data_IF_626089202115
#
_entry.id   IF_626089202115
#
_cell.length_a   1.000
_cell.length_b   1.000
_cell.length_c   1.000
_cell.angle_alpha   90.00
_cell.angle_beta   90.00
_cell.angle_gamma   90.00
#
_symmetry.space_group_name_H-M   'P 1'
#
loop_
_entity.id
_entity.type
_entity.pdbx_description
1 polymer ?
#
# COMPACT_ATOMS: atom_id res chain seq x y z
N UNK A 1 7.55 -5.33 2.98
CA UNK A 1 6.61 -4.76 2.07
C UNK A 1 6.10 -3.52 2.54
N UNK A 2 5.92 -2.72 1.60
CA UNK A 2 5.27 -1.48 1.51
C UNK A 2 3.85 -1.79 1.06
N UNK A 3 2.78 -0.82 1.44
CA UNK A 3 1.96 -0.97 0.75
C UNK A 3 1.03 0.60 0.85
N UNK A 4 1.13 0.96 -0.08
CA UNK A 4 1.02 2.57 -0.68
C UNK A 4 -0.54 2.72 -0.80
N UNK A 5 -1.32 2.75 0.13
CA UNK A 5 -2.58 2.61 -0.29
C UNK A 5 -3.69 3.19 0.77
N UNK A 6 -4.61 4.08 0.54
CA UNK A 6 -5.76 4.41 1.26
C UNK A 6 -6.41 3.32 2.01
N UNK A 7 -6.15 2.17 1.63
CA UNK A 7 -7.29 0.70 1.83
C UNK A 7 -6.16 -0.18 2.62
N UNK A 8 -6.50 -1.00 3.66
CA UNK A 8 -5.14 -1.98 4.14
C UNK A 8 -5.43 -3.22 3.21
N UNK A 9 -6.51 -3.55 2.86
CA UNK A 9 -6.57 -4.90 1.86
C UNK A 9 -5.98 -6.30 2.56
N UNK A 10 -7.33 -6.29 3.39
CA UNK A 10 -7.24 -7.08 5.12
C UNK A 10 -8.25 -8.33 4.99
N UNK A 11 -9.34 -7.75 3.72
CA UNK A 11 -10.48 -9.21 4.00
C UNK A 11 -9.98 -10.08 3.94
N UNK A 12 -10.73 -10.85 4.13
CA UNK A 12 -11.04 -12.52 4.34
C UNK A 12 -12.35 -13.20 3.42
N UNK A 13 -12.16 -15.02 2.80
CA UNK A 13 -13.16 -15.24 2.35
C UNK A 13 -14.23 -15.62 3.61
N UNK A 14 -15.61 -14.94 2.99
CA UNK A 14 -16.80 -14.96 3.97
C UNK A 14 -16.89 -13.43 4.40
N UNK A 15 -16.13 -12.53 4.47
CA UNK A 15 -16.29 -11.00 4.68
C UNK A 15 -17.21 -10.18 4.20
N UNK A 16 -17.74 -9.35 4.54
CA UNK A 16 -19.47 -9.05 3.92
C UNK A 16 -18.53 -8.26 2.09
N UNK A 17 -17.49 -7.99 2.27
CA UNK A 17 -16.91 -7.76 0.61
C UNK A 17 -16.13 -8.84 0.60
N UNK A 18 -16.03 -9.23 -0.58
CA UNK A 18 -15.86 -10.72 -1.64
C UNK A 18 -15.04 -10.01 -2.66
N UNK A 19 -14.37 -8.76 -2.78
CA UNK A 19 -13.39 -8.72 -3.79
C UNK A 19 -12.13 -9.00 -3.65
N UNK A 20 -11.37 -9.62 -4.85
CA UNK A 20 -10.32 -10.19 -4.06
C UNK A 20 -9.11 -9.37 -3.90
N UNK A 21 -9.01 -8.22 -4.80
CA UNK A 21 -8.23 -6.89 -4.40
C UNK A 21 -8.25 -6.32 -3.03
N UNK A 22 -9.47 -6.75 -2.33
CA UNK A 22 -9.01 -6.25 -1.03
C UNK A 22 -8.34 -6.93 0.17
N UNK A 23 -8.33 -8.42 -0.55
CA UNK A 23 -7.45 -9.66 0.74
C UNK A 23 -6.09 -10.16 0.04
N UNK A 24 -5.53 -8.52 -1.01
CA UNK A 24 -4.49 -9.04 -1.33
C UNK A 24 -3.09 -9.27 0.07
N UNK A 25 -3.34 -7.92 0.97
CA UNK A 25 -2.51 -8.10 1.98
C UNK A 25 -2.63 -9.19 2.81
N UNK A 26 -3.85 -9.91 3.06
CA UNK A 26 -3.99 -11.27 3.68
C UNK A 26 -3.64 -12.44 3.28
N UNK A 27 -3.85 -12.60 1.68
CA UNK A 27 -2.92 -13.37 0.90
C UNK A 27 -1.59 -13.35 0.93
N UNK A 28 -0.72 -12.23 0.93
CA UNK A 28 0.93 -11.94 1.26
C UNK A 28 0.87 -12.82 2.41
N UNK A 29 0.44 -12.45 3.50
CA UNK A 29 0.74 -12.97 4.91
C UNK A 29 0.20 -14.68 5.39
N UNK A 30 -0.64 -15.36 4.10
CA UNK A 30 -0.47 -17.17 3.64
C UNK A 30 -1.81 -17.05 4.77
N UNK A 31 -2.84 -15.67 4.66
CA UNK A 31 -3.98 -16.06 5.06
C UNK A 31 -5.21 -15.91 3.94
N UNK A 32 -6.25 -16.92 3.66
CA UNK A 32 -7.31 -16.41 2.77
C UNK A 32 -7.42 -18.01 2.30
N UNK A 33 -8.04 -17.84 0.87
CA UNK A 33 -8.13 -18.86 -0.07
C UNK A 33 -7.21 -19.79 -0.40
N UNK A 34 -7.65 -20.90 0.12
CA UNK A 34 -6.29 -22.34 0.31
C UNK A 34 -5.92 -21.91 -1.46
N UNK A 35 -6.73 -22.26 -2.36
CA UNK A 35 -5.91 -22.67 -3.81
C UNK A 35 -5.13 -21.17 -3.82
N UNK A 36 -5.44 -19.89 -3.93
CA UNK A 36 -4.67 -18.57 -4.22
C UNK A 36 -3.23 -19.17 -2.97
N UNK A 37 -3.42 -19.57 -1.90
CA UNK A 37 -2.21 -19.59 -1.48
C UNK A 37 -1.38 -20.58 -1.69
N UNK A 38 -2.39 -21.10 -2.16
CA UNK A 38 -1.05 -22.61 -3.03
C UNK A 38 -0.08 -22.46 -3.92
N UNK A 39 -0.59 -21.35 -4.71
CA UNK A 39 0.60 -20.34 -5.87
C UNK A 39 1.04 -19.74 -5.33
N UNK A 40 1.17 -19.17 -4.32
CA UNK A 40 2.18 -17.85 -4.09
C UNK A 40 3.30 -19.00 -3.67
N UNK A 41 4.90 -18.45 -3.72
CA UNK A 41 6.04 -19.17 -3.23
C UNK A 41 6.63 -18.62 -2.16
N UNK A 42 6.23 -17.99 -1.31
CA UNK A 42 6.50 -17.41 -0.04
C UNK A 42 5.15 -16.42 0.76
N UNK A 43 5.12 -16.56 2.10
CA UNK A 43 4.39 -15.64 2.87
C UNK A 43 5.30 -14.20 3.96
N UNK A 44 4.53 -13.43 3.99
CA UNK A 44 5.14 -11.97 4.53
C UNK A 44 5.05 -11.90 6.23
N UNK A 45 5.68 -12.10 7.12
CA UNK A 45 5.04 -11.72 8.39
C UNK A 45 4.13 -9.96 8.24
N UNK A 46 3.21 -10.03 9.41
CA UNK A 46 2.54 -8.88 9.34
C UNK A 46 3.67 -7.76 10.28
N UNK A 47 4.50 -8.33 10.48
CA UNK A 47 5.94 -7.30 11.42
C UNK A 47 6.63 -6.91 10.02
N UNK A 48 6.29 -7.66 8.86
CA UNK A 48 7.12 -7.03 7.47
C UNK A 48 6.14 -6.10 6.91
N UNK A 49 5.26 -5.66 7.13
CA UNK A 49 3.87 -5.20 6.55
C UNK A 49 4.06 -3.88 7.02
N UNK A 50 4.62 -2.78 6.48
CA UNK A 50 3.80 -0.95 6.58
C UNK A 50 2.81 -1.24 5.45
N UNK A 51 1.78 -0.15 6.12
CA UNK A 51 0.68 0.49 5.17
C UNK A 51 1.11 2.16 5.12
N UNK A 52 0.95 2.79 4.09
CA UNK A 52 1.22 4.01 3.86
C UNK A 52 0.36 4.91 2.87
N UNK A 53 -0.32 6.02 4.08
CA UNK A 53 -1.55 7.00 3.34
C UNK A 53 -2.86 5.76 3.77
N UNK A 54 -3.05 4.86 4.94
CA UNK A 54 -4.04 4.41 4.97
C UNK A 54 -4.90 5.34 5.89
N UNK A 55 -6.27 5.48 5.08
CA UNK A 55 -7.00 6.84 6.22
C UNK A 55 -8.46 5.58 6.12
N UNK A 56 -8.82 5.14 4.76
CA UNK A 56 -10.50 4.03 5.20
C UNK A 56 -9.70 2.64 5.11
N UNK A 57 -10.61 2.01 6.45
CA UNK A 57 -11.08 0.67 6.75
C UNK A 57 -12.34 0.17 6.11
N UNK A 58 -12.98 1.33 5.64
CA UNK A 58 -14.63 0.86 4.84
C UNK A 58 -15.24 -0.10 6.52
N UNK A 59 -14.67 -0.66 6.97
CA UNK A 59 -15.43 -0.92 8.38
C UNK A 59 -14.55 -1.69 9.70
N UNK A 60 -14.94 -1.11 10.95
CA UNK A 60 -14.77 -1.18 12.12
C UNK A 60 -13.88 -2.63 12.39
N UNK A 61 -14.56 -3.80 11.88
CA UNK A 61 -14.04 -5.17 11.99
C UNK A 61 -12.40 -5.52 11.42
N UNK A 62 -12.04 -4.67 9.86
CA UNK A 62 -11.25 -4.82 9.64
C UNK A 62 -10.10 -3.78 10.63
N UNK A 63 -10.67 -2.98 10.78
CA UNK A 63 -9.68 -1.88 11.51
C UNK A 63 -9.02 -2.76 12.85
N UNK A 64 -10.33 -3.78 13.33
CA UNK A 64 -9.77 -4.21 14.33
C UNK A 64 -9.31 -5.32 13.87
N UNK A 65 -9.03 -6.28 12.99
CA UNK A 65 -8.54 -7.05 12.52
C UNK A 65 -6.50 -6.18 12.02
N UNK A 66 -6.91 -4.99 11.79
CA UNK A 66 -5.36 -4.83 11.29
C UNK A 66 -4.43 -4.39 12.98
N UNK A 67 -4.94 -4.28 13.83
CA UNK A 67 -4.85 -3.84 15.38
C UNK A 67 -4.08 -5.90 15.71
N UNK A 68 -5.50 -6.58 15.60
CA UNK A 68 -4.78 -7.85 15.55
C UNK A 68 -3.73 -8.38 15.02
N UNK A 69 -3.43 -8.10 13.36
CA UNK A 69 -2.50 -8.70 13.03
C UNK A 69 -0.54 -7.76 13.38
N UNK A 70 -1.09 -6.48 13.68
CA UNK A 70 0.33 -6.00 14.26
C UNK A 70 0.38 -5.10 13.28
N UNK A 71 -0.41 -5.14 12.17
CA UNK A 71 0.19 -4.23 11.09
C UNK A 71 0.18 -2.81 11.40
N UNK A 72 1.49 -2.22 11.32
CA UNK A 72 1.82 -0.90 11.57
C UNK A 72 1.44 0.15 10.19
N UNK A 73 0.90 0.96 10.52
CA UNK A 73 0.43 2.30 9.24
C UNK A 73 0.75 3.16 9.28
N UNK A 74 1.36 4.34 8.27
CA UNK A 74 1.26 5.56 8.51
C UNK A 74 -0.20 5.78 7.60
N UNK A 75 -0.55 7.50 8.15
CA UNK A 75 -1.33 8.62 7.41
C UNK A 75 -0.73 8.87 6.42
N UNK A 76 -1.45 9.87 5.77
CA UNK A 76 -1.18 10.83 4.50
C UNK A 76 -0.11 11.56 5.20
N UNK A 77 -0.53 12.09 6.34
CA UNK A 77 -0.02 13.52 7.44
C UNK A 77 1.18 13.31 7.51
N UNK A 78 1.61 11.80 8.55
CA UNK A 78 2.83 11.37 8.69
C UNK A 78 3.98 11.42 8.02
N UNK A 79 3.36 11.77 6.37
CA UNK A 79 4.69 11.37 5.50
C UNK A 79 4.72 12.52 4.29
N UNK A 80 3.37 13.48 4.71
CA UNK A 80 3.71 14.57 4.01
C UNK A 80 4.65 15.27 4.00
N UNK A 81 5.62 15.81 4.72
CA UNK A 81 6.68 16.42 4.57
C UNK A 81 8.45 15.31 4.68
N UNK A 82 8.18 14.40 5.10
CA UNK A 82 9.10 13.63 4.67
C UNK A 82 8.87 12.18 4.83
N UNK A 83 10.44 11.10 4.42
CA UNK A 83 9.68 9.87 5.09
C UNK A 83 10.34 9.18 6.21
N UNK A 84 10.75 10.38 7.23
CA UNK A 84 11.71 9.53 8.04
C UNK A 84 10.42 8.54 9.34
N UNK A 85 9.08 8.89 9.25
CA UNK A 85 8.69 7.37 9.59
C UNK A 85 9.14 6.27 9.16
N UNK A 86 9.07 6.09 7.97
CA UNK A 86 9.23 5.38 6.73
C UNK A 86 10.68 4.53 7.10
N UNK A 87 12.02 5.14 7.37
CA UNK A 87 13.45 4.90 8.36
C UNK A 87 12.76 4.73 9.08
N UNK A 88 12.45 4.91 9.90
CA UNK A 88 12.50 4.05 11.27
C UNK A 88 11.78 2.97 11.29
N UNK A 89 10.96 2.21 10.74
CA UNK A 89 10.11 0.95 10.42
C UNK A 89 11.15 0.37 10.00
N UNK A 90 11.66 1.30 8.59
CA UNK A 90 12.67 0.29 7.87
C UNK A 90 13.91 -0.39 8.74
N UNK A 91 14.25 0.19 9.15
CA UNK A 91 15.58 0.16 10.46
C UNK A 91 14.92 -1.14 11.37
N UNK A 92 13.54 -0.88 11.98
CA UNK A 92 13.08 -1.82 13.40
C UNK A 92 12.87 -3.62 12.67
N UNK A 93 12.61 -3.44 11.24
CA UNK A 93 12.47 -4.43 10.69
C UNK A 93 13.47 -5.30 9.95
N UNK A 94 14.74 -4.50 10.14
CA UNK A 94 15.78 -5.07 9.28
C UNK A 94 15.72 -5.35 8.07
N UNK A 95 14.80 -5.12 7.53
CA UNK A 95 14.84 -5.11 5.75
C UNK A 95 16.05 -4.63 5.27
N UNK A 96 16.89 -5.22 4.25
CA UNK A 96 17.93 -4.72 3.14
C UNK A 96 16.88 -4.83 1.46
N UNK A 97 16.01 -5.61 1.42
CA UNK A 97 15.09 -5.27 0.18
C UNK A 97 13.44 -5.28 0.45
N UNK A 98 13.32 -4.93 -0.11
CA UNK A 98 11.80 -4.31 -0.37
C UNK A 98 10.72 -4.18 -1.34
N UNK A 99 9.58 -4.78 -1.83
CA UNK A 99 8.31 -4.51 -2.58
C UNK A 99 7.86 -3.48 -1.94
N UNK A 100 7.45 -3.16 -3.24
CA UNK A 100 6.45 -1.66 -2.89
C UNK A 100 4.84 -1.75 -3.99
N UNK A 101 3.90 -2.36 -3.44
CA UNK A 101 2.97 -2.05 -3.61
C UNK A 101 2.32 -0.43 -4.04
N UNK A 102 1.90 0.13 -5.10
CA UNK A 102 1.08 1.35 -4.58
C UNK A 102 -0.30 1.54 -5.60
N UNK A 103 -1.34 1.87 -5.27
CA UNK A 103 -2.30 1.73 -5.42
C UNK A 103 -2.99 3.57 -6.01
N UNK A 104 -3.54 3.57 -7.01
CA UNK A 104 -3.49 4.92 -7.48
C UNK A 104 -4.70 5.81 -6.02
N UNK A 105 -5.75 5.40 -5.46
CA UNK A 105 -6.69 5.67 -4.89
C UNK A 105 -6.09 6.22 -3.23
N UNK A 106 -4.76 6.08 -3.12
CA UNK A 106 -4.09 6.67 -2.02
C UNK A 106 -4.20 7.86 -2.52
N UNK A 107 -4.01 8.11 -3.56
CA UNK A 107 -4.20 10.11 -3.69
C UNK A 107 -5.16 11.35 -3.51
N UNK A 108 -4.62 12.07 -2.98
CA UNK A 108 -6.05 13.06 -3.14
C UNK A 108 -6.95 13.64 -4.30
N UNK A 109 -8.64 13.11 -4.45
CA UNK A 109 -9.14 12.78 -5.49
C UNK A 109 -9.48 14.78 -5.77
N UNK A 110 -8.81 15.57 -5.14
CA UNK A 110 -8.55 17.19 -5.05
C UNK A 110 -7.38 17.24 -5.63
N UNK A 111 -6.70 16.81 -5.84
CA UNK A 111 -5.29 16.89 -6.73
C UNK A 111 -5.38 16.36 -7.98
N UNK A 112 -5.94 14.95 -8.05
CA UNK A 112 -6.72 13.57 -9.44
C UNK A 112 -7.39 12.92 -8.89
N UNK A 113 -8.49 12.27 -9.78
CA UNK A 113 -8.82 11.09 -9.60
C UNK A 113 -8.50 10.29 -10.33
N UNK A 114 -7.66 9.59 -9.71
CA UNK A 114 -6.56 8.24 -10.69
C UNK A 114 -7.36 6.32 -10.55
N UNK A 115 -7.62 6.68 -9.45
CA UNK A 115 -8.57 5.15 -9.21
C UNK A 115 -10.03 5.46 -9.57
N UNK A 116 -10.75 4.01 -9.80
CA UNK A 116 -12.11 4.05 -9.27
C UNK A 116 -12.79 4.42 -8.02
N UNK A 117 -11.65 4.00 -7.10
CA UNK A 117 -12.29 4.31 -5.22
C UNK A 117 -11.65 5.63 -4.89
N UNK A 118 -12.46 6.58 -4.25
CA UNK A 118 -12.17 7.82 -4.64
C UNK A 118 -12.06 8.45 -2.44
N UNK A 119 -10.84 8.28 -2.03
CA UNK A 119 -11.33 8.64 -0.83
C UNK A 119 -10.63 10.23 -0.20
N UNK A 120 -11.11 10.80 0.35
CA UNK A 120 -10.57 12.58 0.78
C UNK A 120 -9.83 12.40 1.33
N UNK A 121 -8.68 13.38 1.87
CA UNK A 121 -7.64 13.78 1.90
C UNK A 121 -6.51 13.13 2.23
N UNK A 122 -6.11 12.36 0.86
CA UNK A 122 -4.77 11.65 0.69
C UNK A 122 -3.62 12.21 0.61
N UNK A 123 -2.66 11.46 0.01
CA UNK A 123 -1.36 12.12 -0.65
C UNK A 123 -1.80 12.72 -2.03
N UNK A 124 -0.66 13.77 -1.72
CA UNK A 124 -0.18 14.22 -3.24
C UNK A 124 0.47 13.16 -3.82
N UNK A 125 0.52 12.97 -5.51
CA UNK A 125 1.42 12.52 -6.33
C UNK A 125 2.75 13.30 -5.79
N UNK A 126 3.46 14.19 -5.76
CA UNK A 126 4.70 14.17 -5.44
C UNK A 126 5.11 13.58 -3.65
N UNK A 127 4.35 13.34 -3.01
CA UNK A 127 4.65 13.05 -2.01
C UNK A 127 4.50 11.18 -2.19
N UNK A 128 3.54 10.92 -2.71
CA UNK A 128 3.87 9.30 -3.21
C UNK A 128 5.61 9.32 -4.51
N UNK A 129 5.65 10.13 -5.00
CA UNK A 129 6.94 9.92 -5.59
C UNK A 129 8.21 10.46 -4.70
N UNK A 130 8.28 11.17 -4.11
CA UNK A 130 9.27 11.59 -3.22
C UNK A 130 9.39 10.09 -2.24
N UNK A 131 8.43 9.81 -1.92
CA UNK A 131 8.47 8.52 -0.74
C UNK A 131 9.20 7.24 -1.56
N UNK A 132 8.50 6.79 -2.71
CA UNK A 132 8.97 5.40 -3.58
C UNK A 132 10.75 6.12 -3.79
N UNK A 133 10.92 7.26 -3.72
CA UNK A 133 12.64 7.30 -4.49
C UNK A 133 13.13 7.79 -3.40
N UNK A 134 12.67 7.91 -1.65
CA UNK A 134 13.58 8.19 -0.26
C UNK A 134 13.64 6.52 -0.01
N UNK A 135 13.09 5.75 0.14
CA UNK A 135 13.30 4.07 -0.22
C UNK A 135 13.92 3.83 -1.10
N UNK A 136 14.27 4.19 -2.29
CA UNK A 136 14.79 3.25 -2.89
C UNK A 136 16.68 4.16 -2.72
N UNK A 137 16.66 5.03 -2.57
CA UNK A 137 17.89 5.68 -2.13
C UNK A 137 19.11 4.94 -0.34
N UNK A 138 17.46 4.46 0.01
CA UNK A 138 17.91 3.58 1.93
C UNK A 138 18.08 1.85 1.15
N UNK A 139 17.51 1.29 0.06
CA UNK A 139 17.21 0.07 -0.04
C UNK A 139 17.02 -0.58 -1.44
N UNK A 140 17.42 -1.58 -1.20
CA UNK A 140 16.81 -2.06 -2.67
C UNK A 140 15.75 -2.80 -3.21
N UNK A 141 14.59 -1.58 -4.28
CA UNK A 141 13.60 -2.39 -4.49
C UNK A 141 13.81 -3.62 -5.60
N UNK A 142 13.16 -4.20 -5.06
CA UNK A 142 12.97 -5.63 -6.01
C UNK A 142 11.80 -6.02 -6.58
N UNK A 143 10.86 -5.44 -6.62
CA UNK A 143 9.47 -5.03 -6.90
C UNK A 143 8.53 -3.93 -7.31
N UNK A 144 8.19 -3.54 -7.92
CA UNK A 144 7.33 -1.96 -7.44
C UNK A 144 6.24 -2.69 -8.45
N UNK A 145 4.93 -2.59 -7.62
CA UNK A 145 3.31 -3.15 -8.68
C UNK A 145 2.84 -1.39 -8.67
N UNK A 146 2.20 -0.74 -10.08
CA UNK A 146 0.93 0.05 -9.95
C UNK A 146 -0.45 -0.27 -10.08
N UNK A 147 -0.98 -0.43 -9.23
CA UNK A 147 -2.85 -0.49 -9.24
C UNK A 147 -3.99 0.40 -9.65
N UNK A 148 -4.82 -0.13 -9.99
CA UNK A 148 -6.10 0.91 -10.54
C UNK A 148 -5.78 1.72 -11.00
N UNK A 149 -4.87 2.11 -12.07
CA UNK A 149 -4.77 3.16 -13.08
C UNK A 149 -6.21 3.35 -13.65
N UNK A 150 -6.80 4.27 -13.77
CA UNK A 150 -7.80 4.97 -14.97
C UNK A 150 -7.22 5.06 -16.20
N UNK A 151 -7.89 4.01 -16.94
CA UNK A 151 -7.17 4.86 -18.74
C UNK A 151 -7.28 6.19 -19.03
N UNK A 152 -7.74 6.84 -18.44
CA UNK A 152 -8.28 8.67 -19.05
C UNK A 152 -7.28 9.35 -18.68
N UNK A 153 -6.50 8.82 -17.83
CA UNK A 153 -5.34 9.23 -17.16
C UNK A 153 -4.23 9.29 -17.34
N UNK A 154 -4.10 8.27 -18.48
CA UNK A 154 -2.55 7.63 -18.98
C UNK A 154 -1.55 8.10 -19.25
N UNK A 155 -1.69 10.16 -19.77
CA UNK A 155 -0.47 10.73 -19.74
C UNK A 155 0.12 10.73 -18.68
N UNK A 156 -0.91 11.32 -18.02
CA UNK A 156 -0.56 11.64 -16.04
C UNK A 156 0.54 10.45 -15.65
N UNK A 157 -0.36 9.38 -15.70
CA UNK A 157 0.68 8.20 -15.16
C UNK A 157 1.86 7.70 -15.80
N UNK A 158 2.36 8.32 -17.01
CA UNK A 158 3.34 8.06 -17.85
C UNK A 158 4.24 9.26 -17.40
N UNK A 159 4.17 10.02 -17.05
CA UNK A 159 4.61 11.52 -16.26
C UNK A 159 5.17 11.13 -14.83
N UNK A 160 4.53 10.46 -14.16
CA UNK A 160 4.50 9.83 -12.56
C UNK A 160 5.62 8.76 -13.25
N UNK A 161 5.09 7.90 -13.85
CA UNK A 161 6.13 6.62 -13.88
C UNK A 161 7.61 7.04 -14.27
N UNK A 162 8.09 8.14 -15.32
CA UNK A 162 9.22 8.84 -15.28
C UNK A 162 9.98 9.06 -14.10
N UNK A 163 9.50 9.54 -12.96
CA UNK A 163 9.57 10.10 -12.23
C UNK A 163 9.94 8.58 -10.84
N UNK A 164 9.49 7.59 -11.08
CA UNK A 164 10.14 6.57 -10.28
C UNK A 164 11.44 5.86 -10.38
N UNK A 165 11.90 5.33 -9.63
CA UNK A 165 13.89 4.97 -9.59
C UNK A 165 13.82 3.22 -10.68
#
# INVERSE_FOLDING_TARGET
MIWIDAHPDITLPGDMYSGFHAMAVTACMGKGDKEILSKLPAQIAPSKILLVGLRDWERDEIKVRQKQYGIKHLTPEDVAQNSNAIYEWLKSCGASRVLIHFDMDVLDPAEIIAAVGVVPDGMKLAEVVRVINDIAKEKEIVGLTVAEPMPRIAIRIKEMLNQLP
#
